data_IF_468703585369
#
_entry.id   IF_468703585369
#
_cell.length_a   1.000
_cell.length_b   1.000
_cell.length_c   1.000
_cell.angle_alpha   90.00
_cell.angle_beta   90.00
_cell.angle_gamma   90.00
#
_symmetry.space_group_name_H-M   'P 1'
#
loop_
_entity.id
_entity.type
_entity.pdbx_description
1 polymer ?
#
# COMPACT_ATOMS: atom_id res chain seq x y z
N UNK A 1 -15.18 14.23 12.33
CA UNK A 1 -16.73 14.20 12.41
C UNK A 1 -17.14 13.56 11.02
N UNK A 2 -18.20 12.79 10.89
CA UNK A 2 -18.50 12.16 9.62
C UNK A 2 -19.41 13.57 8.91
N UNK A 3 -19.47 13.61 8.09
CA UNK A 3 -19.83 14.94 6.91
C UNK A 3 -21.34 14.54 7.32
N UNK A 4 -22.22 15.66 7.49
CA UNK A 4 -23.86 15.55 7.87
C UNK A 4 -24.26 15.00 6.14
N UNK A 5 -23.78 15.42 5.63
CA UNK A 5 -24.28 14.43 3.81
C UNK A 5 -24.39 13.15 4.10
N UNK A 6 -22.28 12.09 4.80
CA UNK A 6 -22.73 10.94 4.95
C UNK A 6 -23.73 10.36 5.87
N UNK A 7 -23.96 11.21 6.79
CA UNK A 7 -24.85 10.50 7.83
C UNK A 7 -26.39 10.81 7.15
N UNK A 8 -26.98 11.48 6.38
CA UNK A 8 -28.32 11.58 5.94
C UNK A 8 -27.66 10.49 4.45
N UNK A 9 -27.12 10.26 3.88
CA UNK A 9 -26.65 9.21 2.52
C UNK A 9 -26.54 7.61 3.71
N UNK A 10 -26.18 7.90 4.75
CA UNK A 10 -25.83 6.31 5.57
C UNK A 10 -27.38 6.48 6.18
N UNK A 11 -28.30 7.02 6.31
CA UNK A 11 -29.68 6.66 7.16
C UNK A 11 -30.52 5.82 6.71
N UNK A 12 -31.57 5.35 7.51
CA UNK A 12 -32.30 4.23 7.07
C UNK A 12 -33.18 5.10 6.54
N UNK A 13 -33.44 6.44 6.15
CA UNK A 13 -34.99 7.09 5.19
C UNK A 13 -33.71 7.09 3.84
N UNK A 14 -32.72 7.19 3.64
CA UNK A 14 -31.77 7.43 2.47
C UNK A 14 -31.47 6.38 1.63
N UNK A 15 -32.10 5.06 2.35
CA UNK A 15 -31.91 3.39 2.14
C UNK A 15 -33.20 3.51 1.99
N UNK A 16 -34.20 3.81 2.30
CA UNK A 16 -35.85 3.73 1.64
C UNK A 16 -36.13 4.70 0.45
N UNK A 17 -35.48 5.69 0.28
CA UNK A 17 -35.64 6.23 -0.97
C UNK A 17 -34.52 5.81 -2.13
N UNK A 18 -33.93 4.83 -1.88
CA UNK A 18 -32.87 4.19 -2.80
C UNK A 18 -31.38 4.60 -3.48
N UNK A 19 -30.65 5.74 -2.31
CA UNK A 19 -29.56 6.34 -2.23
C UNK A 19 -28.77 4.97 -2.58
N UNK A 20 -27.29 4.55 -3.72
CA UNK A 20 -26.52 3.80 -3.21
C UNK A 20 -25.64 4.09 -1.84
N UNK A 21 -25.91 3.33 -1.02
CA UNK A 21 -24.77 2.62 -0.08
C UNK A 21 -23.25 2.43 -0.07
N UNK A 22 -22.50 2.80 -0.18
CA UNK A 22 -21.08 2.50 -0.32
C UNK A 22 -21.03 1.20 0.62
N UNK A 23 -20.45 0.08 0.17
CA UNK A 23 -19.87 -1.17 1.50
C UNK A 23 -19.35 -0.39 2.35
N UNK A 24 -19.57 -0.59 3.80
CA UNK A 24 -18.39 -0.62 5.17
C UNK A 24 -17.22 -1.35 4.52
N UNK A 25 -16.40 -0.85 4.35
CA UNK A 25 -15.16 -1.86 4.02
C UNK A 25 -14.53 -2.84 5.13
N UNK A 26 -14.11 -3.65 5.12
CA UNK A 26 -13.71 -4.50 6.25
C UNK A 26 -12.54 -4.04 6.47
N UNK A 27 -11.61 -3.55 7.11
CA UNK A 27 -10.88 -3.21 7.33
C UNK A 27 -9.88 -4.01 8.89
N UNK A 28 -8.73 -4.09 8.52
CA UNK A 28 -7.72 -5.27 9.96
C UNK A 28 -7.89 -4.59 11.36
N UNK A 29 -7.79 -5.79 12.18
CA UNK A 29 -8.26 -5.19 13.77
C UNK A 29 -7.37 -6.76 14.27
N UNK A 30 -6.47 -6.27 15.09
CA UNK A 30 -6.02 -7.53 15.85
C UNK A 30 -7.06 -8.85 16.20
N UNK A 31 -6.37 -9.80 15.62
CA UNK A 31 -7.08 -11.14 16.17
C UNK A 31 -8.09 -11.27 15.06
N UNK A 32 -8.60 -10.55 14.29
CA UNK A 32 -9.52 -10.85 12.95
C UNK A 32 -9.33 -12.44 12.05
N UNK A 33 -9.72 -13.04 11.57
CA UNK A 33 -9.09 -13.67 10.73
C UNK A 33 -8.31 -13.14 9.32
N UNK A 34 -7.69 -14.02 8.35
CA UNK A 34 -7.55 -13.67 7.66
C UNK A 34 -8.54 -13.12 6.32
N UNK A 35 -9.57 -14.00 5.81
CA UNK A 35 -10.36 -13.53 5.28
C UNK A 35 -12.06 -14.04 6.22
N UNK A 36 -13.46 -13.43 5.60
CA UNK A 36 -14.43 -14.06 6.33
C UNK A 36 -15.27 -14.70 5.22
N UNK A 37 -14.50 -15.94 5.32
CA UNK A 37 -15.31 -17.52 4.33
C UNK A 37 -13.64 -18.01 3.34
N UNK A 38 -13.93 -19.55 3.05
CA UNK A 38 -12.99 -20.17 2.47
C UNK A 38 -12.37 -19.70 1.03
N UNK A 39 -11.41 -20.01 0.54
CA UNK A 39 -10.62 -19.58 -0.11
C UNK A 39 -10.53 -20.13 -1.44
N UNK A 40 -10.98 -19.85 -2.75
CA UNK A 40 -10.75 -20.85 -3.70
C UNK A 40 -8.59 -20.81 -4.21
N UNK A 41 -8.58 -21.76 -4.26
CA UNK A 41 -6.95 -21.69 -4.72
C UNK A 41 -7.23 -22.50 -6.27
N UNK A 42 -6.85 -22.04 -7.21
CA UNK A 42 -7.28 -22.56 -8.67
C UNK A 42 -5.93 -21.75 -9.96
N UNK A 43 -5.77 -22.91 -11.22
CA UNK A 43 -4.98 -22.05 -12.06
C UNK A 43 -3.66 -23.03 -12.37
N UNK A 44 -3.27 -23.75 -12.00
CA UNK A 44 -2.05 -24.76 -12.25
C UNK A 44 -0.96 -24.74 -12.14
N UNK A 45 -0.72 -23.42 -11.82
CA UNK A 45 0.61 -22.47 -11.94
C UNK A 45 1.08 -23.23 -10.79
N UNK A 46 2.68 -22.46 -11.01
CA UNK A 46 4.02 -22.91 -9.73
C UNK A 46 3.67 -22.76 -8.21
N UNK A 47 2.84 -21.88 -8.11
CA UNK A 47 2.28 -21.24 -6.69
C UNK A 47 1.04 -21.92 -5.94
N UNK A 48 0.50 -22.64 -6.85
CA UNK A 48 -1.44 -22.99 -6.40
C UNK A 48 -1.38 -23.75 -5.12
N UNK A 49 -0.12 -24.84 -5.22
CA UNK A 49 0.01 -25.80 -4.13
C UNK A 49 0.50 -25.41 -2.87
N UNK A 50 1.53 -24.44 -2.94
CA UNK A 50 2.38 -23.49 -1.70
C UNK A 50 1.47 -23.06 -1.29
N UNK A 51 0.51 -21.83 -2.02
CA UNK A 51 -0.51 -20.83 -1.16
C UNK A 51 -1.62 -21.99 -0.32
N UNK A 52 -2.24 -23.07 -1.38
CA UNK A 52 -3.40 -24.15 -0.61
C UNK A 52 -2.61 -24.30 0.33
N UNK A 53 -1.54 -25.19 0.60
CA UNK A 53 -1.18 -25.70 1.74
C UNK A 53 -0.75 -24.82 3.14
N UNK A 54 -0.32 -23.32 2.78
CA UNK A 54 0.41 -22.07 3.52
C UNK A 54 -1.48 -21.59 4.07
N UNK A 55 -2.32 -21.44 3.52
CA UNK A 55 -3.48 -21.59 3.65
C UNK A 55 -4.12 -22.06 4.84
N UNK A 56 -4.05 -23.49 4.56
CA UNK A 56 -4.21 -24.43 5.60
C UNK A 56 -3.40 -24.48 6.81
N UNK A 57 -2.34 -23.89 7.00
CA UNK A 57 -1.19 -24.00 7.93
C UNK A 57 -1.59 -22.84 8.65
N UNK A 58 -2.65 -21.75 8.36
CA UNK A 58 -2.73 -20.81 8.95
C UNK A 58 -4.49 -20.62 9.61
N UNK A 59 -4.79 -22.08 9.49
CA UNK A 59 -6.44 -22.23 9.67
C UNK A 59 -7.95 -21.51 8.82
N UNK A 60 -7.26 -21.26 7.46
CA UNK A 60 -7.85 -21.16 6.33
C UNK A 60 -8.57 -22.16 5.50
N UNK A 61 -9.79 -22.56 5.25
CA UNK A 61 -10.35 -23.35 4.26
C UNK A 61 -9.99 -22.48 3.23
N UNK A 62 -9.61 -24.00 1.92
CA UNK A 62 -9.27 -24.13 0.89
C UNK A 62 -10.22 -24.80 -0.27
N UNK A 63 -10.87 -24.31 -1.07
CA UNK A 63 -11.80 -25.35 -2.20
C UNK A 63 -11.12 -24.72 -3.68
N UNK A 64 -11.22 -26.05 -4.44
CA UNK A 64 -10.72 -25.92 -5.92
C UNK A 64 -11.64 -25.43 -6.48
N UNK A 65 -12.91 -25.48 -6.42
CA UNK A 65 -14.15 -25.44 -7.36
C UNK A 65 -15.04 -24.26 -6.33
N UNK A 66 -15.85 -23.45 -7.36
CA UNK A 66 -16.75 -22.69 -6.37
C UNK A 66 -18.21 -23.64 -5.41
N UNK A 67 -18.61 -24.82 -6.25
CA UNK A 67 -19.00 -25.71 -6.01
C UNK A 67 -18.88 -26.47 -4.84
N UNK A 68 -17.68 -26.70 -4.39
CA UNK A 68 -17.24 -27.14 -3.12
C UNK A 68 -16.79 -26.40 -1.91
N UNK A 69 -17.46 -25.02 -2.19
CA UNK A 69 -17.80 -24.14 -0.68
C UNK A 69 -18.94 -24.43 -0.34
N UNK A 70 -18.85 -24.77 1.31
CA UNK A 70 -19.89 -24.69 2.01
C UNK A 70 -20.67 -23.26 2.32
N UNK A 71 -20.10 -22.19 1.95
CA UNK A 71 -21.00 -20.68 2.08
C UNK A 71 -20.14 -19.64 1.03
N UNK A 72 -20.20 -18.65 1.01
CA UNK A 72 -19.79 -17.26 0.04
C UNK A 72 -18.48 -17.37 0.16
N UNK A 73 -17.44 -17.60 -0.81
CA UNK A 73 -16.18 -17.35 -0.93
C UNK A 73 -15.97 -16.49 -0.41
N UNK A 74 -14.48 -16.23 0.53
CA UNK A 74 -14.10 -14.75 1.42
C UNK A 74 -13.16 -14.70 0.32
N UNK A 75 -12.03 -15.84 -0.18
CA UNK A 75 -11.65 -15.13 -1.63
C UNK A 75 -11.27 -15.94 -2.62
N UNK A 76 -10.41 -15.50 -4.18
CA UNK A 76 -10.13 -16.32 -4.89
C UNK A 76 -8.71 -15.96 -5.29
N UNK A 77 -8.27 -17.13 -5.20
CA UNK A 77 -6.71 -16.82 -5.90
C UNK A 77 -6.45 -17.63 -7.23
N UNK A 78 -5.86 -17.16 -7.90
CA UNK A 78 -5.84 -17.77 -9.49
C UNK A 78 -4.60 -17.71 -9.61
N UNK A 79 -3.78 -18.29 -9.70
CA UNK A 79 -2.40 -19.27 -10.30
C UNK A 79 -2.38 -19.40 -11.68
N UNK A 80 -2.01 -17.99 -12.60
CA UNK A 80 -1.79 -18.41 -14.24
C UNK A 80 -0.22 -17.86 -14.62
N UNK A 81 0.81 -18.13 -13.28
CA UNK A 81 2.44 -18.44 -13.58
C UNK A 81 2.63 -19.16 -14.78
N UNK A 82 2.06 -20.41 -15.29
CA UNK A 82 2.37 -21.15 -16.27
C UNK A 82 1.49 -21.06 -17.23
N UNK A 83 0.95 -19.81 -17.56
CA UNK A 83 0.08 -19.41 -18.50
C UNK A 83 1.20 -18.66 -19.76
N UNK A 84 1.62 -19.30 -20.79
CA UNK A 84 2.76 -18.86 -21.84
C UNK A 84 1.82 -19.06 -22.92
N UNK A 85 0.94 -19.40 -23.35
CA UNK A 85 0.14 -18.97 -25.11
C UNK A 85 -1.31 -17.83 -24.39
N UNK A 86 -1.50 -17.00 -25.29
CA UNK A 86 -3.07 -16.11 -25.04
C UNK A 86 -4.13 -16.83 -25.02
N UNK A 87 -4.18 -18.24 -25.92
CA UNK A 87 -5.29 -19.47 -25.26
C UNK A 87 -5.52 -19.62 -23.36
N UNK A 88 -4.56 -19.69 -23.01
CA UNK A 88 -4.54 -19.74 -21.80
C UNK A 88 -4.93 -18.81 -20.97
N UNK A 89 -5.51 -18.04 -21.06
CA UNK A 89 -6.05 -16.60 -20.65
C UNK A 89 -7.59 -17.20 -20.50
N UNK A 90 -8.12 -18.03 -20.98
CA UNK A 90 -9.22 -18.57 -20.91
C UNK A 90 -9.80 -19.41 -19.49
N UNK A 91 -8.41 -19.48 -19.04
CA UNK A 91 -8.61 -20.42 -17.47
C UNK A 91 -9.32 -19.09 -16.41
N UNK A 92 -9.16 -17.83 -16.82
CA UNK A 92 -9.76 -16.63 -16.01
C UNK A 92 -11.61 -16.45 -15.93
N UNK A 93 -11.91 -17.39 -17.24
CA UNK A 93 -13.15 -17.39 -17.77
C UNK A 93 -13.79 -18.90 -17.14
N UNK A 94 -12.68 -20.04 -17.16
CA UNK A 94 -13.23 -21.38 -17.13
C UNK A 94 -13.65 -21.51 -15.62
N UNK A 95 -12.68 -20.68 -14.42
CA UNK A 95 -12.35 -20.89 -13.46
C UNK A 95 -12.60 -19.41 -12.54
N UNK A 96 -12.00 -18.18 -13.17
CA UNK A 96 -12.38 -16.99 -12.34
C UNK A 96 -14.13 -16.93 -12.67
N UNK A 97 -14.79 -16.78 -13.46
CA UNK A 97 -15.95 -15.97 -13.12
C UNK A 97 -16.90 -16.91 -12.59
N UNK A 98 -17.18 -18.63 -12.53
CA UNK A 98 -17.69 -18.99 -11.51
C UNK A 98 -17.47 -18.36 -10.10
N UNK A 99 -16.19 -18.74 -9.59
CA UNK A 99 -15.43 -18.00 -8.13
C UNK A 99 -15.93 -16.79 -8.26
N UNK A 100 -15.35 -15.66 -8.93
CA UNK A 100 -16.39 -14.31 -8.70
C UNK A 100 -17.60 -14.10 -7.89
N UNK A 101 -18.56 -15.08 -9.16
CA UNK A 101 -19.85 -15.10 -8.64
C UNK A 101 -20.43 -15.27 -7.42
N UNK A 102 -19.41 -16.63 -6.85
CA UNK A 102 -19.11 -17.17 -5.74
C UNK A 102 -18.50 -16.50 -4.85
N UNK A 103 -18.28 -15.32 -4.88
CA UNK A 103 -17.63 -14.34 -3.51
C UNK A 103 -18.99 -13.51 -2.91
N UNK A 104 -18.22 -13.48 -1.88
CA UNK A 104 -18.74 -12.43 -0.22
C UNK A 104 -18.67 -11.10 -0.33
N UNK A 105 -18.86 -10.67 0.87
CA UNK A 105 -18.47 -9.30 0.29
C UNK A 105 -17.43 -8.65 0.93
N UNK A 106 -16.85 -8.13 0.77
CA UNK A 106 -15.38 -7.25 1.19
C UNK A 106 -14.39 -8.66 0.62
N UNK A 107 -14.94 -9.46 -0.63
CA UNK A 107 -13.98 -10.66 -0.90
C UNK A 107 -13.15 -10.35 -1.45
N UNK A 108 -12.06 -11.08 -1.84
CA UNK A 108 -10.87 -10.46 -2.43
C UNK A 108 -10.20 -11.51 -3.66
N UNK A 109 -9.76 -10.94 -5.14
CA UNK A 109 -9.38 -11.80 -5.54
C UNK A 109 -7.94 -11.38 -6.30
N UNK A 110 -7.34 -12.41 -6.28
CA UNK A 110 -5.83 -12.06 -6.32
C UNK A 110 -5.40 -12.90 -7.48
N UNK A 111 -4.95 -12.69 -8.61
CA UNK A 111 -3.97 -13.12 -9.64
C UNK A 111 -2.99 -13.06 -9.79
N UNK A 112 -2.34 -14.87 -9.94
CA UNK A 112 -0.60 -14.37 -9.93
C UNK A 112 -0.11 -14.99 -11.29
N UNK A 113 0.61 -14.32 -11.59
CA UNK A 113 1.14 -14.65 -12.78
C UNK A 113 2.82 -14.38 -13.07
N UNK A 114 3.53 -14.82 -14.12
CA UNK A 114 5.00 -14.51 -14.10
C UNK A 114 5.36 -13.21 -14.61
N UNK A 115 6.55 -12.72 -14.00
CA UNK A 115 6.83 -11.02 -14.35
C UNK A 115 7.39 -11.00 -15.76
N UNK A 116 6.58 -10.24 -16.46
CA UNK A 116 7.01 -10.08 -18.32
C UNK A 116 8.40 -9.93 -18.26
N UNK A 117 8.61 -8.77 -17.38
CA UNK A 117 10.51 -8.28 -17.72
C UNK A 117 11.63 -9.58 -17.24
N UNK A 118 10.97 -10.29 -16.96
CA UNK A 118 12.50 -11.67 -16.62
C UNK A 118 11.66 -12.28 -17.96
N UNK A 119 11.12 -12.08 -18.80
CA UNK A 119 10.48 -13.38 -19.65
C UNK A 119 11.03 -12.98 -21.15
N UNK A 120 11.53 -13.65 -21.74
CA UNK A 120 12.28 -13.56 -23.46
C UNK A 120 11.22 -14.10 -24.28
N UNK A 121 9.77 -15.01 -24.50
CA UNK A 121 9.44 -15.46 -25.21
C UNK A 121 8.02 -14.11 -25.39
N UNK A 122 7.64 -14.03 -26.90
CA UNK A 122 7.23 -12.62 -26.93
C UNK A 122 5.74 -13.01 -26.82
N UNK A 123 5.50 -14.41 -26.53
CA UNK A 123 3.78 -15.02 -26.50
C UNK A 123 3.37 -14.89 -25.37
N UNK A 124 4.31 -15.50 -24.48
CA UNK A 124 4.35 -15.46 -23.15
C UNK A 124 4.75 -14.18 -22.26
N UNK A 125 5.20 -12.93 -22.71
CA UNK A 125 5.48 -11.41 -22.12
C UNK A 125 4.07 -11.35 -22.08
N UNK A 126 3.28 -11.22 -23.61
CA UNK A 126 2.11 -10.53 -24.26
C UNK A 126 1.32 -11.35 -22.94
N UNK A 127 1.21 -12.44 -23.15
CA UNK A 127 0.16 -13.48 -22.17
C UNK A 127 0.04 -12.95 -20.72
N UNK A 128 1.48 -13.03 -20.16
CA UNK A 128 1.69 -12.22 -18.78
C UNK A 128 1.28 -11.37 -18.84
N UNK A 129 1.61 -9.90 -19.18
CA UNK A 129 1.11 -8.60 -19.98
C UNK A 129 -0.32 -8.65 -19.58
N UNK A 130 -1.10 -9.36 -20.31
CA UNK A 130 -2.73 -9.27 -20.75
C UNK A 130 -2.98 -9.58 -18.63
N UNK A 131 -2.89 -10.29 -18.07
CA UNK A 131 -3.46 -10.63 -16.65
C UNK A 131 -3.99 -9.10 -16.28
N UNK A 132 -2.75 -7.82 -16.45
CA UNK A 132 -3.42 -6.58 -15.64
C UNK A 132 -4.78 -5.98 -16.30
N UNK A 133 -5.01 -6.02 -17.30
CA UNK A 133 -5.82 -5.86 -18.14
C UNK A 133 -7.19 -6.38 -17.45
N UNK A 134 -7.54 -7.83 -17.17
CA UNK A 134 -8.10 -8.33 -16.90
C UNK A 134 -8.41 -7.90 -15.60
N UNK A 135 -7.29 -8.16 -14.76
CA UNK A 135 -7.85 -7.78 -12.95
C UNK A 135 -7.95 -6.73 -12.95
N UNK A 136 -7.47 -5.53 -13.46
CA UNK A 136 -8.57 -4.41 -13.79
C UNK A 136 -9.35 -3.87 -14.23
N UNK A 137 -10.04 -4.61 -15.39
CA UNK A 137 -11.43 -4.90 -15.29
C UNK A 137 -12.59 -5.42 -14.35
N UNK A 138 -11.80 -6.65 -13.84
CA UNK A 138 -12.49 -7.56 -12.76
C UNK A 138 -12.76 -6.50 -11.58
N UNK A 139 -11.78 -5.88 -11.20
CA UNK A 139 -12.05 -4.61 -10.15
C UNK A 139 -13.05 -3.16 -9.33
N UNK A 140 -13.02 -3.68 -11.65
CA UNK A 140 -14.37 -2.28 -11.88
C UNK A 140 -15.52 -3.15 -11.98
N UNK A 141 -16.02 -4.24 -12.34
CA UNK A 141 -17.17 -4.83 -12.18
C UNK A 141 -17.59 -5.70 -10.91
N UNK A 142 -16.42 -5.69 -9.80
CA UNK A 142 -16.53 -5.98 -8.55
C UNK A 142 -17.51 -5.32 -8.05
N UNK A 143 -18.22 -5.65 -6.87
CA UNK A 143 -19.07 -5.61 -6.24
C UNK A 143 -19.13 -5.23 -4.54
N UNK A 144 -19.73 -5.18 -3.53
CA UNK A 144 -19.84 -4.78 -1.79
C UNK A 144 -18.82 -4.62 -1.14
N UNK A 145 -17.88 -3.98 -2.18
CA UNK A 145 -16.20 -3.87 -1.36
C UNK A 145 -15.19 -4.79 -1.29
N UNK A 146 -15.76 -5.76 -2.73
CA UNK A 146 -14.54 -6.50 -3.03
C UNK A 146 -13.32 -5.70 -3.96
N UNK A 147 -12.04 -6.18 -3.71
CA UNK A 147 -10.78 -6.10 -4.91
C UNK A 147 -10.31 -6.96 -5.48
N UNK A 148 -9.90 -6.67 -6.35
CA UNK A 148 -8.59 -7.32 -7.62
C UNK A 148 -7.16 -6.84 -7.82
N UNK A 149 -6.63 -7.53 -7.45
CA UNK A 149 -4.91 -7.10 -7.71
C UNK A 149 -4.48 -8.70 -8.27
N UNK A 150 -3.58 -7.92 -8.84
CA UNK A 150 -2.09 -9.06 -9.41
C UNK A 150 -0.72 -9.02 -8.88
N UNK A 151 -0.41 -10.37 -8.74
CA UNK A 151 1.13 -10.44 -8.23
C UNK A 151 2.02 -11.21 -9.73
N UNK A 152 3.00 -10.59 -9.30
CA UNK A 152 3.83 -10.91 -11.18
C UNK A 152 4.96 -11.41 -10.35
N UNK A 153 5.28 -13.12 -10.21
CA UNK A 153 6.33 -13.77 -9.37
C UNK A 153 7.90 -13.59 -10.38
N UNK A 154 9.42 -13.08 -9.86
CA UNK A 154 10.53 -13.57 -10.86
C UNK A 154 10.31 -15.02 -10.51
N UNK A 155 11.41 -15.59 -11.26
CA UNK A 155 11.81 -17.20 -10.62
C UNK A 155 10.47 -17.92 -9.67
N UNK A 156 10.97 -18.90 -8.46
CA UNK A 156 10.46 -19.58 -7.53
C UNK A 156 10.37 -18.37 -6.72
N UNK A 157 10.18 -17.83 -6.28
CA UNK A 157 9.93 -16.31 -5.39
C UNK A 157 8.41 -16.73 -4.13
N UNK A 158 8.40 -17.76 -3.94
CA UNK A 158 7.69 -18.35 -2.56
C UNK A 158 6.96 -17.53 -1.67
N UNK A 159 8.08 -17.22 -1.15
CA UNK A 159 7.57 -16.34 0.16
C UNK A 159 7.18 -14.76 -0.19
N UNK A 160 7.55 -14.08 -1.55
CA UNK A 160 6.98 -12.94 -1.61
C UNK A 160 5.77 -13.06 -2.13
N UNK A 161 5.31 -14.19 -3.25
CA UNK A 161 3.82 -14.35 -3.56
C UNK A 161 3.17 -14.76 -1.88
N UNK A 162 3.76 -15.48 -1.24
CA UNK A 162 3.06 -15.42 -0.28
C UNK A 162 2.74 -14.24 0.79
N UNK A 163 3.56 -13.68 0.87
CA UNK A 163 3.78 -12.21 1.60
C UNK A 163 2.81 -11.05 0.98
N UNK A 164 2.70 -11.17 -0.44
CA UNK A 164 1.63 -10.55 -1.45
C UNK A 164 0.30 -11.05 -0.99
N UNK A 165 -0.05 -12.38 -1.25
CA UNK A 165 -1.25 -12.98 -1.10
C UNK A 165 -1.64 -12.50 0.15
N UNK A 166 -1.54 -12.73 1.30
CA UNK A 166 -1.65 -12.56 2.60
C UNK A 166 -2.02 -11.21 2.79
N UNK A 167 -0.88 -10.47 2.52
CA UNK A 167 -1.55 -8.66 2.32
C UNK A 167 -3.00 -8.45 1.48
N UNK A 168 -3.00 -9.07 0.71
CA UNK A 168 -4.12 -8.80 -0.24
C UNK A 168 -5.23 -9.71 0.24
N UNK A 169 -5.44 -10.96 0.67
CA UNK A 169 -6.70 -11.53 1.55
C UNK A 169 -6.91 -11.13 3.09
N UNK A 170 -5.87 -10.30 3.32
CA UNK A 170 -6.57 -9.39 4.86
C UNK A 170 -7.26 -7.98 4.64
N UNK A 171 -7.77 -7.73 5.92
CA UNK A 171 -8.51 -6.55 5.88
C UNK A 171 -7.47 -5.42 5.74
N UNK A 172 -5.89 -5.70 5.76
CA UNK A 172 -5.27 -4.92 5.64
C UNK A 172 -5.05 -3.87 4.15
N UNK A 173 -5.39 -4.70 3.11
CA UNK A 173 -5.59 -4.55 1.83
C UNK A 173 -6.72 -3.46 1.61
N UNK A 174 -8.08 -3.04 2.45
CA UNK A 174 -9.17 -2.98 1.75
C UNK A 174 -8.80 -1.80 1.30
N UNK A 175 -8.41 -1.07 0.56
CA UNK A 175 -8.38 0.34 -0.10
C UNK A 175 -7.26 0.16 -1.30
N UNK A 176 -6.65 -1.03 -1.27
CA UNK A 176 -5.42 -1.42 -2.38
C UNK A 176 -6.83 -2.06 -3.90
N UNK A 177 -6.93 -1.86 -4.76
CA UNK A 177 -7.84 -1.96 -5.99
C UNK A 177 -7.04 -2.04 -7.08
N UNK A 178 -7.26 -3.16 -8.07
CA UNK A 178 -6.86 -2.78 -9.17
C UNK A 178 -4.91 -2.62 -9.47
N UNK A 179 -4.27 -3.35 -8.35
CA UNK A 179 -2.73 -2.88 -8.08
C UNK A 179 -2.44 -4.33 -8.83
N UNK A 180 -0.69 -3.97 -9.30
CA UNK A 180 0.46 -4.86 -9.54
C UNK A 180 1.09 -4.42 -8.60
N UNK A 181 2.05 -5.76 -8.31
CA UNK A 181 3.32 -5.80 -7.39
C UNK A 181 4.08 -6.96 -7.92
N UNK A 182 5.12 -6.56 -8.14
CA UNK A 182 6.03 -7.88 -8.59
C UNK A 182 6.67 -8.37 -7.53
N UNK A 183 7.47 -8.80 -7.11
CA UNK A 183 8.17 -9.88 -6.24
C UNK A 183 8.92 -10.77 -6.68
N UNK A 184 10.30 -10.67 -5.82
CA UNK A 184 11.18 -11.43 -6.43
C UNK A 184 11.97 -12.42 -5.62
N UNK A 185 12.80 -13.24 -5.70
CA UNK A 185 13.09 -14.52 -4.71
C UNK A 185 14.02 -14.23 -3.84
N UNK A 186 14.18 -13.23 -3.45
CA UNK A 186 14.47 -12.78 -1.86
C UNK A 186 13.75 -13.60 -1.26
N UNK A 187 14.62 -14.48 -0.19
CA UNK A 187 13.34 -15.10 1.02
C UNK A 187 13.84 -14.36 2.52
N UNK A 188 12.50 -14.78 2.86
CA UNK A 188 12.67 -13.85 4.33
C UNK A 188 12.36 -15.13 5.04
N UNK A 189 12.53 -14.58 6.26
CA UNK A 189 12.22 -14.90 7.53
C UNK A 189 11.00 -14.22 8.29
N UNK A 190 9.91 -14.85 8.17
CA UNK A 190 8.06 -14.71 9.06
C UNK A 190 8.42 -15.88 10.13
N UNK A 191 8.28 -15.22 11.16
CA UNK A 191 7.67 -15.98 12.58
C UNK A 191 6.49 -15.28 13.68
N UNK A 192 6.24 -14.30 13.56
CA UNK A 192 4.75 -13.74 14.15
C UNK A 192 4.09 -12.78 13.24
N UNK A 193 2.98 -13.52 12.99
CA UNK A 193 2.13 -12.45 12.31
C UNK A 193 1.38 -11.81 13.15
N UNK A 194 1.09 -11.59 14.04
CA UNK A 194 0.44 -11.25 15.19
C UNK A 194 1.28 -9.45 15.17
N UNK A 195 2.28 -9.83 15.53
CA UNK A 195 3.51 -8.42 15.22
C UNK A 195 4.54 -8.63 14.60
N UNK A 196 4.60 -8.33 13.50
CA UNK A 196 5.55 -8.59 12.07
C UNK A 196 6.64 -7.67 12.48
N UNK A 197 6.86 -6.22 13.27
CA UNK A 197 7.81 -5.33 13.11
C UNK A 197 8.05 -5.19 14.56
N UNK A 198 8.04 -6.77 15.69
CA UNK A 198 8.51 -6.82 16.60
C UNK A 198 9.93 -6.67 17.17
N UNK A 199 10.66 -5.53 17.54
CA UNK A 199 11.98 -5.90 18.08
C UNK A 199 12.66 -4.83 16.58
N UNK A 200 11.55 -4.12 15.82
CA UNK A 200 12.07 -3.38 14.80
C UNK A 200 12.31 -1.67 15.26
N UNK A 201 13.14 -0.94 15.14
CA UNK A 201 13.37 0.51 15.15
C UNK A 201 12.43 1.46 13.65
N UNK A 202 11.72 1.98 14.09
CA UNK A 202 10.98 2.71 12.80
C UNK A 202 10.81 4.45 13.00
N UNK A 203 11.28 5.21 12.20
CA UNK A 203 11.64 6.69 11.82
C UNK A 203 10.00 6.42 10.90
N UNK A 204 8.99 7.84 11.23
CA UNK A 204 8.22 8.12 10.48
C UNK A 204 8.43 9.77 10.69
N UNK A 205 8.59 10.14 9.31
CA UNK A 205 8.09 11.85 9.43
C UNK A 205 7.28 11.79 9.27
N UNK A 206 6.64 13.47 9.41
CA UNK A 206 5.22 14.28 9.50
C UNK A 206 4.47 13.24 10.58
N UNK A 207 4.60 12.93 11.56
CA UNK A 207 3.85 12.06 12.09
C UNK A 207 3.16 12.84 13.24
N UNK A 208 2.66 14.16 13.57
CA UNK A 208 2.44 14.47 14.14
C UNK A 208 0.71 14.53 14.28
N UNK A 209 0.15 14.48 12.96
CA UNK A 209 -0.91 14.02 12.14
C UNK A 209 -1.23 13.38 11.17
N UNK A 210 -2.89 13.29 10.66
CA UNK A 210 -3.05 12.80 9.98
C UNK A 210 -2.99 11.46 9.77
N UNK A 211 -2.11 11.17 8.19
CA UNK A 211 -1.34 9.80 7.41
C UNK A 211 -0.04 9.28 8.35
N UNK A 212 0.68 10.63 8.87
CA UNK A 212 2.34 10.22 9.68
C UNK A 212 1.64 9.42 10.84
N UNK A 213 0.34 10.10 11.78
CA UNK A 213 0.32 9.50 13.35
C UNK A 213 -0.84 8.39 12.68
N UNK A 214 -1.03 8.00 11.89
CA UNK A 214 -1.59 6.50 11.62
C UNK A 214 -0.83 5.41 11.24
N UNK A 215 0.27 6.32 10.53
CA UNK A 215 1.35 5.36 9.95
C UNK A 215 2.06 4.71 11.60
N UNK A 216 2.61 6.23 12.24
CA UNK A 216 3.27 5.25 13.78
C UNK A 216 2.56 4.35 14.72
N UNK A 217 1.01 4.71 14.89
CA UNK A 217 -0.01 3.53 15.17
C UNK A 217 0.33 2.33 14.70
N UNK A 218 0.10 1.77 13.58
CA UNK A 218 0.00 1.29 12.75
C UNK A 218 1.56 0.19 13.06
N UNK A 219 2.40 0.66 12.77
CA UNK A 219 4.23 0.34 12.95
C UNK A 219 4.23 -0.02 14.58
N UNK A 220 3.75 0.65 15.65
CA UNK A 220 3.61 0.14 16.80
C UNK A 220 2.78 -0.93 17.42
N UNK A 221 1.15 -0.72 16.48
CA UNK A 221 0.50 -2.13 16.95
C UNK A 221 0.92 -3.73 16.51
N UNK A 222 2.06 -3.66 15.45
CA UNK A 222 2.57 -4.67 14.54
C UNK A 222 4.11 -4.52 14.97
N UNK A 223 4.27 -3.97 16.37
CA UNK A 223 5.50 -4.50 17.50
C UNK A 223 6.71 -3.58 17.33
N UNK A 224 7.16 -2.24 16.11
CA UNK A 224 7.93 -1.63 16.11
C UNK A 224 8.16 -0.37 17.50
N UNK A 225 8.79 -0.42 17.87
CA UNK A 225 9.35 0.83 18.53
C UNK A 225 9.27 2.65 17.55
N UNK A 226 8.47 3.09 17.65
CA UNK A 226 8.10 3.93 16.98
C UNK A 226 9.23 5.31 17.20
N UNK A 227 9.96 6.27 16.70
CA UNK A 227 10.72 7.12 16.65
C UNK A 227 9.64 8.07 15.35
N UNK A 228 9.01 9.15 16.03
CA UNK A 228 7.71 10.45 15.59
C UNK A 228 8.65 11.24 15.37
N UNK A 229 8.88 12.11 14.16
CA UNK A 229 9.57 12.84 13.42
C UNK A 229 8.33 14.19 12.95
N UNK A 230 8.43 15.73 13.67
CA UNK A 230 7.86 16.31 12.58
C UNK A 230 8.42 18.05 13.22
N UNK A 231 7.87 18.77 12.36
CA UNK A 231 8.47 20.10 13.27
C UNK A 231 8.50 20.45 14.43
N UNK A 232 9.24 21.46 14.59
CA UNK A 232 8.89 21.97 16.40
C UNK A 232 7.83 22.35 16.05
N UNK A 233 7.03 23.14 15.46
CA UNK A 233 5.95 23.76 15.61
C UNK A 233 4.66 22.83 15.47
N UNK A 234 5.00 21.87 15.71
CA UNK A 234 3.51 20.22 15.72
C UNK A 234 4.14 19.53 17.26
N UNK A 235 4.93 20.28 17.82
CA UNK A 235 5.88 19.76 19.03
C UNK A 235 4.69 19.15 19.96
N UNK A 236 3.86 19.59 20.44
CA UNK A 236 2.57 19.11 21.30
C UNK A 236 2.21 18.16 20.49
N UNK A 237 1.30 18.11 19.64
CA UNK A 237 0.62 16.99 18.79
C UNK A 237 2.02 16.09 18.44
N UNK A 238 3.09 15.87 18.16
CA UNK A 238 4.15 15.00 17.74
C UNK A 238 4.09 14.46 19.67
N UNK A 239 4.22 15.22 20.49
CA UNK A 239 4.68 14.71 21.76
C UNK A 239 3.03 13.48 22.11
N UNK A 240 2.32 13.33 21.98
CA UNK A 240 0.96 13.32 22.39
C UNK A 240 1.07 11.93 20.98
N UNK A 241 1.58 11.84 19.54
CA UNK A 241 1.48 10.84 19.35
C UNK A 241 2.52 9.85 19.21
N UNK A 242 3.65 10.27 19.89
CA UNK A 242 4.75 9.63 20.47
C UNK A 242 4.28 9.06 21.70
N UNK A 243 3.47 9.71 22.72
CA UNK A 243 3.28 8.79 23.87
C UNK A 243 1.84 7.55 24.24
N UNK A 244 1.18 8.33 23.06
CA UNK A 244 0.31 7.07 22.34
C UNK A 244 0.37 5.77 22.06
N UNK A 245 1.61 6.36 21.08
CA UNK A 245 2.66 4.71 20.47
C UNK A 245 3.59 3.96 21.60
N UNK A 246 3.60 4.80 22.71
CA UNK A 246 5.14 4.61 23.13
C UNK A 246 6.34 4.43 22.74
N UNK A 247 6.26 5.55 21.66
CA UNK A 247 7.51 5.94 21.15
C UNK A 247 8.22 6.90 21.55
N UNK A 248 9.23 7.42 21.03
CA UNK A 248 10.11 8.91 21.11
C UNK A 248 9.69 10.08 20.03
N UNK A 249 9.64 11.11 20.79
CA UNK A 249 9.37 12.43 19.49
C UNK A 249 10.83 12.68 19.48
N UNK A 250 10.87 13.49 17.94
CA UNK A 250 12.36 13.83 17.47
C UNK A 250 11.45 15.58 16.89
N UNK A 251 11.94 16.69 17.21
CA UNK A 251 11.12 17.80 16.98
C UNK A 251 12.44 17.97 15.78
N UNK A 252 12.50 18.16 14.55
CA UNK A 252 13.22 18.60 13.42
C UNK A 252 12.42 18.81 11.91
N UNK A 253 13.11 19.82 11.33
CA UNK A 253 12.48 20.05 10.34
C UNK A 253 13.57 18.96 9.48
N UNK A 254 12.49 18.40 8.34
CA UNK A 254 13.10 17.41 6.95
C UNK A 254 14.30 17.93 5.94
N UNK A 255 14.22 19.68 5.83
CA UNK A 255 15.11 20.29 5.12
C UNK A 255 16.37 21.14 5.92
N UNK A 256 16.66 20.39 6.91
CA UNK A 256 18.02 21.08 7.62
C UNK A 256 19.04 20.16 7.06
N UNK A 257 20.00 20.87 7.21
CA UNK A 257 21.30 19.84 6.30
C UNK A 257 21.29 18.54 7.56
N UNK A 258 21.38 18.67 8.53
CA UNK A 258 21.93 17.65 9.61
C UNK A 258 20.41 17.12 9.72
N UNK A 259 19.11 16.92 8.79
CA UNK A 259 18.24 16.35 9.40
C UNK A 259 18.48 14.65 9.76
N UNK A 260 19.02 14.24 8.59
CA UNK A 260 19.31 12.54 8.17
C UNK A 260 20.73 12.10 9.90
N UNK A 261 21.70 12.83 10.02
CA UNK A 261 22.31 12.45 10.96
C UNK A 261 21.55 12.00 12.23
N UNK A 262 20.72 13.39 12.62
CA UNK A 262 19.95 13.73 13.82
C UNK A 262 19.01 12.57 13.92
N UNK A 263 18.82 11.98 12.99
CA UNK A 263 17.67 11.13 12.76
C UNK A 263 18.04 9.71 12.95
N UNK A 264 19.84 9.72 12.72
CA UNK A 264 20.44 8.47 13.12
C UNK A 264 20.73 8.23 14.32
N UNK A 265 21.47 9.39 15.19
CA UNK A 265 22.44 9.52 16.07
C UNK A 265 20.85 9.27 17.28
N UNK A 266 19.32 9.71 16.77
CA UNK A 266 18.57 9.81 17.94
C UNK A 266 17.83 8.27 17.56
N UNK A 267 18.24 7.47 16.92
CA UNK A 267 17.33 6.34 16.83
C UNK A 267 18.36 5.15 17.46
N UNK A 268 19.54 5.50 17.29
CA UNK A 268 20.76 4.83 17.47
C UNK A 268 21.35 5.09 19.25
N UNK A 269 20.83 6.01 19.68
CA UNK A 269 21.29 6.65 20.84
C UNK A 269 20.22 5.94 21.81
N UNK A 270 18.65 6.00 21.46
CA UNK A 270 17.56 5.31 22.26
C UNK A 270 17.56 4.14 22.06
N UNK A 271 17.63 3.72 20.80
CA UNK A 271 16.54 2.39 20.78
C UNK A 271 17.98 1.10 19.98
N UNK A 272 19.25 1.29 19.62
CA UNK A 272 20.33 1.19 19.86
C UNK A 272 20.34 0.52 18.06
N UNK A 273 19.52 1.43 17.16
CA UNK A 273 19.71 1.03 15.88
C UNK A 273 18.53 1.97 15.28
N UNK A 274 18.46 1.56 13.51
CA UNK A 274 17.57 2.19 12.92
C UNK A 274 17.60 0.93 12.02
N UNK A 275 15.89 0.07 11.55
CA UNK A 275 15.54 -0.65 11.22
C UNK A 275 14.39 -0.18 9.50
N UNK A 276 13.42 1.09 9.78
CA UNK A 276 12.46 1.29 9.21
C UNK A 276 12.97 2.68 8.92
N UNK A 277 12.63 3.40 7.81
CA UNK A 277 12.25 4.64 7.58
C UNK A 277 10.85 4.82 6.58
N UNK A 278 10.23 5.99 7.38
CA UNK A 278 8.81 6.19 6.38
C UNK A 278 8.96 7.78 6.18
N UNK A 279 9.40 8.18 4.83
CA UNK A 279 9.04 9.16 4.25
C UNK A 279 7.78 10.02 4.17
N UNK A 280 6.87 10.24 4.73
CA UNK A 280 5.78 10.64 4.70
C UNK A 280 5.54 12.24 5.20
N UNK A 281 6.45 12.89 5.34
CA UNK A 281 6.30 14.07 5.81
C UNK A 281 6.20 14.97 4.12
N UNK A 282 5.26 15.88 3.96
CA UNK A 282 5.44 16.59 2.73
C UNK A 282 4.10 17.32 2.85
N UNK A 283 4.43 18.45 1.85
CA UNK A 283 3.36 19.89 1.59
C UNK A 283 3.11 20.22 0.58
N UNK A 284 1.63 20.84 0.15
CA UNK A 284 0.96 21.01 -0.66
C UNK A 284 1.34 23.13 -0.85
N UNK A 285 1.42 23.27 -2.18
CA UNK A 285 1.25 24.70 -2.50
C UNK A 285 0.66 25.14 -3.62
N UNK A 286 -0.97 25.27 -3.67
CA UNK A 286 -1.23 24.53 -4.93
C UNK A 286 -1.30 26.04 -5.74
N UNK A 287 -1.33 26.35 -7.05
CA UNK A 287 -0.85 27.34 -7.59
C UNK A 287 -0.87 27.01 -9.07
N UNK A 288 -1.64 27.80 -10.29
CA UNK A 288 -1.60 27.22 -11.29
C UNK A 288 -0.67 27.75 -11.96
N UNK A 289 -0.07 27.00 -13.05
CA UNK A 289 1.24 27.16 -13.54
C UNK A 289 1.91 28.38 -14.11
N UNK A 290 1.24 29.36 -14.66
CA UNK A 290 1.38 30.41 -15.24
C UNK A 290 1.50 31.79 -13.84
N UNK A 291 0.99 31.45 -12.54
CA UNK A 291 1.11 31.94 -11.44
C UNK A 291 1.85 31.36 -10.18
N UNK A 292 2.60 30.81 -10.47
CA UNK A 292 3.41 30.15 -9.51
C UNK A 292 4.73 31.03 -8.96
N UNK A 293 4.68 31.22 -8.13
CA UNK A 293 6.69 31.97 -7.50
C UNK A 293 7.38 30.46 -7.30
N UNK A 294 8.13 31.57 -7.19
CA UNK A 294 9.42 30.88 -6.18
C UNK A 294 9.69 30.09 -5.15
N UNK A 295 8.72 30.93 -3.90
CA UNK A 295 8.39 30.43 -2.73
C UNK A 295 7.70 28.96 -2.72
N UNK A 296 6.58 29.21 -3.34
CA UNK A 296 5.71 28.02 -3.41
C UNK A 296 6.28 26.76 -4.68
N UNK A 297 7.04 27.06 -5.31
CA UNK A 297 7.72 25.91 -6.22
C UNK A 297 8.88 25.28 -5.34
N UNK A 298 9.97 26.09 -4.25
CA UNK A 298 11.02 25.56 -4.09
C UNK A 298 10.43 25.13 -3.02
N UNK A 299 10.17 25.15 -1.32
CA UNK A 299 9.32 24.73 -0.76
C UNK A 299 9.12 23.27 -1.09
N UNK A 300 7.90 23.25 -1.66
CA UNK A 300 7.41 21.91 -2.44
C UNK A 300 8.23 20.96 -2.55
N UNK A 301 9.60 21.30 -3.40
CA UNK A 301 10.74 20.35 -3.95
C UNK A 301 11.26 20.23 -2.92
N UNK A 302 11.57 21.02 -2.29
CA UNK A 302 12.56 20.68 -1.09
C UNK A 302 11.88 20.28 0.09
N UNK A 303 10.65 20.18 0.82
CA UNK A 303 9.99 19.08 1.47
C UNK A 303 9.85 17.92 0.99
N UNK A 304 9.53 17.59 -0.21
CA UNK A 304 9.11 16.87 -0.77
C UNK A 304 9.55 15.34 -1.21
N UNK A 305 10.93 16.06 -1.75
CA UNK A 305 11.62 15.14 -2.53
C UNK A 305 13.35 15.13 -2.25
N UNK A 306 13.82 16.82 -2.34
CA UNK A 306 15.23 17.68 -1.83
C UNK A 306 15.23 17.04 -0.52
N UNK A 307 14.77 17.29 0.53
CA UNK A 307 14.66 16.10 1.94
C UNK A 307 15.36 15.16 1.90
N UNK A 308 14.13 14.17 0.98
CA UNK A 308 14.60 12.67 1.34
C UNK A 308 16.33 12.53 0.60
N UNK A 309 16.24 12.79 -0.49
CA UNK A 309 17.78 12.69 -1.62
C UNK A 309 18.65 13.41 0.12
N UNK A 310 18.59 14.10 0.04
CA UNK A 310 20.01 14.80 1.41
C UNK A 310 20.10 13.47 2.85
N UNK A 311 18.51 13.35 3.33
CA UNK A 311 18.59 12.25 4.11
C UNK A 311 19.16 10.93 4.28
N UNK A 312 19.12 10.62 2.89
CA UNK A 312 19.45 9.39 2.31
C UNK A 312 20.72 9.34 2.60
N UNK A 313 21.87 10.34 2.57
CA UNK A 313 23.22 10.12 2.36
C UNK A 313 23.31 9.93 3.95
N UNK A 314 23.23 10.26 5.25
CA UNK A 314 23.12 10.05 5.98
C UNK A 314 22.63 8.24 6.59
N UNK A 315 21.28 8.41 5.91
CA UNK A 315 20.33 7.21 6.63
C UNK A 315 21.00 5.93 6.04
N UNK A 316 21.82 5.97 4.77
CA UNK A 316 22.66 5.09 3.93
C UNK A 316 23.75 4.73 4.14
N UNK A 317 24.81 6.17 5.04
CA UNK A 317 25.77 5.91 5.75
C UNK A 317 26.31 4.71 6.82
N UNK A 318 27.22 4.96 6.76
CA UNK A 318 27.80 4.13 8.19
C UNK A 318 26.83 4.09 9.52
N UNK A 319 26.73 3.20 10.30
CA UNK A 319 25.81 3.55 11.37
C UNK A 319 24.38 4.09 10.67
N UNK A 320 23.98 3.60 10.05
CA UNK A 320 22.60 4.47 9.45
C UNK A 320 21.24 3.44 9.67
N UNK A 321 20.39 2.74 8.48
CA UNK A 321 19.84 2.02 8.34
C UNK A 321 20.67 0.66 8.15
N UNK A 322 20.36 -0.32 8.84
CA UNK A 322 21.12 -1.57 8.89
C UNK A 322 20.65 -2.29 8.13
N UNK A 323 21.43 -3.42 7.16
CA UNK A 323 21.05 -4.60 6.58
C UNK A 323 19.72 -5.19 6.41
N UNK A 324 19.04 -5.36 5.53
CA UNK A 324 17.67 -6.08 5.62
C UNK A 324 17.01 -5.19 5.77
N UNK A 325 17.21 -3.23 5.93
CA UNK A 325 16.58 -2.40 6.08
C UNK A 325 15.15 -1.83 5.54
N UNK A 326 14.77 -0.96 5.56
CA UNK A 326 13.15 -0.80 5.04
C UNK A 326 12.88 0.84 4.66
N UNK A 327 13.06 1.00 3.50
CA UNK A 327 12.63 2.21 2.89
C UNK A 327 11.17 2.09 2.23
N UNK A 328 10.13 3.06 3.36
CA UNK A 328 8.46 3.60 2.42
C UNK A 328 8.51 5.07 2.06
N UNK A 329 8.47 5.17 0.98
CA UNK A 329 7.95 6.59 0.40
C UNK A 329 6.54 6.68 0.28
N UNK A 330 5.96 8.02 0.57
CA UNK A 330 4.80 8.28 0.19
C UNK A 330 4.90 9.86 -1.24
N UNK A 331 4.14 9.02 -1.99
CA UNK A 331 4.02 9.89 -3.65
C UNK A 331 2.63 9.71 -3.33
N UNK A 332 1.91 9.90 -4.67
CA UNK A 332 0.76 9.98 -5.03
C UNK A 332 -0.21 10.49 -6.42
N UNK A 333 -1.63 9.86 -6.35
CA UNK A 333 -2.39 9.87 -7.35
C UNK A 333 -1.47 11.13 -8.53
N UNK A 334 -1.38 12.27 -7.90
CA UNK A 334 -1.03 13.77 -8.79
C UNK A 334 0.63 13.80 -8.85
N UNK A 335 1.48 12.54 -8.80
CA UNK A 335 2.41 12.29 -9.33
C UNK A 335 2.94 11.24 -10.52
N UNK A 336 1.32 10.26 -10.29
CA UNK A 336 1.36 9.48 -11.80
C UNK A 336 0.23 10.21 -12.94
N UNK A 337 -0.99 10.63 -12.26
CA UNK A 337 -2.14 10.90 -13.09
C UNK A 337 -1.68 12.97 -13.38
N UNK A 338 -0.82 13.63 -12.49
CA UNK A 338 -0.79 14.87 -12.73
C UNK A 338 -2.02 15.37 -12.23
N UNK A 339 -2.44 16.90 -11.55
CA UNK A 339 -3.12 17.68 -11.19
C UNK A 339 -3.32 19.21 -11.76
N UNK A 340 -4.59 19.94 -11.58
CA UNK A 340 -4.37 21.39 -11.89
C UNK A 340 -4.07 21.78 -11.17
N UNK A 341 -3.06 22.67 -10.70
CA UNK A 341 -2.87 23.82 -9.75
C UNK A 341 -1.75 22.86 -9.37
N UNK A 342 -1.47 21.90 -9.35
CA UNK A 342 -0.43 21.19 -8.81
C UNK A 342 0.97 20.77 -9.35
N UNK A 343 1.90 21.49 -10.69
CA UNK A 343 2.85 21.24 -11.39
C UNK A 343 4.06 21.01 -10.65
N UNK A 344 4.07 21.66 -8.99
CA UNK A 344 5.01 21.31 -8.40
C UNK A 344 4.85 20.67 -7.48
N UNK A 345 4.08 19.62 -6.71
CA UNK A 345 3.66 19.13 -6.36
C UNK A 345 3.83 17.40 -6.77
N UNK A 346 2.96 17.81 -8.27
CA UNK A 346 2.80 16.56 -9.09
C UNK A 346 4.90 16.27 -9.86
N UNK A 347 5.61 16.89 -10.05
CA UNK A 347 6.95 16.87 -10.55
C UNK A 347 7.51 16.21 -9.18
N UNK A 348 7.61 17.06 -7.56
CA UNK A 348 7.53 16.34 -6.45
C UNK A 348 7.65 14.62 -6.28
N UNK A 349 6.00 14.24 -6.63
CA UNK A 349 5.43 13.11 -5.95
C UNK A 349 6.20 12.21 -7.76
N UNK A 350 6.30 12.63 -8.57
CA UNK A 350 6.66 12.02 -9.60
C UNK A 350 8.23 11.20 -9.09
N UNK A 351 8.89 12.58 -8.68
CA UNK A 351 10.40 12.08 -8.41
C UNK A 351 10.63 11.56 -7.69
N UNK A 352 9.65 11.01 -6.63
CA UNK A 352 9.56 9.72 -5.29
C UNK A 352 9.50 8.87 -6.15
N UNK A 353 8.63 8.53 -7.19
CA UNK A 353 8.67 7.43 -8.13
C UNK A 353 9.86 7.09 -8.63
N UNK A 354 10.60 7.52 -8.92
CA UNK A 354 11.94 7.71 -9.74
C UNK A 354 13.11 7.72 -8.62
N UNK A 355 12.52 7.89 -7.31
CA UNK A 355 13.64 7.63 -6.49
C UNK A 355 13.40 6.34 -6.21
N UNK A 356 12.36 6.15 -5.95
CA UNK A 356 12.37 4.38 -5.63
C UNK A 356 12.73 3.44 -6.45
N UNK A 357 12.03 3.74 -7.95
CA UNK A 357 12.66 2.37 -8.81
C UNK A 357 14.41 2.83 -8.99
N UNK A 358 14.95 3.62 -8.66
CA UNK A 358 16.57 4.23 -8.90
C UNK A 358 17.56 3.59 -7.70
N UNK A 359 16.76 3.86 -6.51
CA UNK A 359 17.46 3.24 -5.32
C UNK A 359 17.08 2.37 -4.73
N UNK A 360 16.02 1.33 -4.75
CA UNK A 360 15.69 0.01 -4.86
C UNK A 360 17.18 -0.86 -5.57
N UNK A 361 17.54 -0.46 -6.62
CA UNK A 361 18.72 -1.15 -6.91
C UNK A 361 19.81 -0.62 -6.68
N UNK A 362 20.56 0.43 -6.37
CA UNK A 362 21.19 0.80 -5.19
C UNK A 362 21.57 0.09 -4.36
N UNK A 363 20.48 -0.32 -3.19
CA UNK A 363 20.52 -1.05 -2.14
C UNK A 363 20.45 -2.29 -2.14
N UNK A 364 20.12 -2.98 -2.99
CA UNK A 364 19.49 -4.40 -2.94
C UNK A 364 20.70 -5.24 -2.89
N UNK A 365 22.09 -5.01 -2.82
CA UNK A 365 23.41 -6.23 -2.13
C UNK A 365 23.62 -5.86 -0.80
N UNK A 366 22.38 -4.55 0.29
CA UNK A 366 22.63 -4.89 1.57
C UNK A 366 20.98 -5.41 1.76
N UNK A 367 20.22 -5.99 0.75
CA UNK A 367 19.14 -6.65 1.60
C UNK A 367 17.91 -5.53 1.49
N UNK A 368 18.69 -4.11 1.72
CA UNK A 368 17.27 -3.10 2.14
C UNK A 368 16.53 -3.01 0.85
N UNK A 369 15.36 -2.69 1.29
CA UNK A 369 14.15 -3.08 0.24
C UNK A 369 13.24 -1.24 0.36
N UNK A 370 13.03 -0.54 -0.68
CA UNK A 370 12.81 0.59 -1.54
C UNK A 370 11.71 0.96 -1.84
N UNK A 371 9.90 1.44 -1.16
CA UNK A 371 8.80 1.02 -2.01
C UNK A 371 8.74 2.34 -1.83
N UNK A 372 7.19 2.94 -2.71
CA UNK A 372 6.19 3.82 -2.35
C UNK A 372 4.57 3.22 -1.88
N UNK A 373 3.73 3.85 -1.36
CA UNK A 373 2.41 4.02 -1.84
C UNK A 373 2.22 5.45 -2.73
N UNK A 374 1.44 5.14 -3.36
CA UNK A 374 0.69 6.70 -4.02
C UNK A 374 -1.14 6.79 -3.28
N UNK A 375 -0.98 7.56 -2.27
CA UNK A 375 -2.74 7.37 -1.97
C UNK A 375 -3.53 8.55 -2.79
N UNK A 376 -4.50 7.92 -3.42
CA UNK A 376 -5.53 8.36 -3.76
C UNK A 376 -6.18 9.83 -2.90
N UNK A 377 -7.90 9.68 -2.98
CA UNK A 377 -8.48 10.28 -1.71
C UNK A 377 -8.48 9.81 -0.59
N UNK A 378 -8.33 10.10 0.45
CA UNK A 378 -7.62 9.64 1.55
C UNK A 378 -8.92 11.10 2.43
N UNK A 379 -9.52 10.51 3.21
CA UNK A 379 -10.54 11.27 4.20
C UNK A 379 -9.65 11.89 5.26
N UNK A 380 -9.02 12.95 5.33
CA UNK A 380 -7.76 13.89 6.02
C UNK A 380 -8.56 14.87 6.81
N UNK A 381 -7.80 15.87 7.79
CA UNK A 381 -8.06 17.07 8.09
C UNK A 381 -8.24 17.72 6.67
N UNK A 382 -6.81 17.57 5.54
CA UNK A 382 -6.73 18.85 4.66
C UNK A 382 -8.06 18.53 3.89
N UNK A 383 -8.36 17.17 3.12
CA UNK A 383 -9.29 17.20 2.35
C UNK A 383 -10.73 17.70 2.61
N UNK A 384 -10.59 18.01 4.01
CA UNK A 384 -12.22 18.67 4.41
C UNK A 384 -12.23 19.88 4.36
N UNK A 385 -11.20 20.48 3.85
CA UNK A 385 -11.19 21.68 3.17
C UNK A 385 -11.53 21.94 1.57
N UNK A 386 -11.18 21.09 1.33
CA UNK A 386 -12.07 21.02 -0.70
C UNK A 386 -13.42 21.18 -0.93
N UNK A 387 -13.15 22.13 -1.12
CA UNK A 387 -15.00 22.73 -1.76
C UNK A 387 -15.54 20.88 -1.89
N UNK A 388 -17.00 21.00 -1.44
CA UNK A 388 -17.85 20.45 -1.27
C UNK A 388 -18.00 19.39 -2.59
N UNK A 389 -18.15 19.73 -3.96
CA UNK A 389 -18.85 19.25 -4.80
C UNK A 389 -17.87 18.48 -5.42
N UNK A 390 -16.52 19.28 -5.47
CA UNK A 390 -15.19 18.56 -5.91
C UNK A 390 -14.69 17.45 -4.67
N UNK A 391 -14.65 17.70 -3.83
CA UNK A 391 -14.67 16.53 -2.58
C UNK A 391 -15.57 15.36 -2.68
N UNK A 392 -16.84 15.48 -3.27
CA UNK A 392 -17.62 14.10 -3.18
C UNK A 392 -17.13 13.55 -4.75
N UNK A 393 -16.78 14.08 -5.64
CA UNK A 393 -16.64 13.81 -7.09
C UNK A 393 -15.43 13.04 -6.69
N UNK A 394 -14.54 13.45 -5.94
CA UNK A 394 -13.17 12.64 -5.98
C UNK A 394 -13.11 11.98 -5.04
N UNK A 395 -14.48 11.50 -3.82
CA UNK A 395 -14.22 10.50 -2.97
C UNK A 395 -15.31 9.09 -3.87
N UNK A 396 -15.93 9.44 -5.00
CA UNK A 396 -17.07 8.53 -5.25
C UNK A 396 -15.93 8.28 -6.78
N UNK A 397 -15.22 8.60 -7.53
CA UNK A 397 -14.19 8.06 -8.66
C UNK A 397 -13.75 6.96 -8.68
N UNK A 398 -13.96 5.96 -8.15
CA UNK A 398 -13.05 5.13 -7.41
C UNK A 398 -13.79 3.69 -7.41
N UNK A 399 -13.47 2.26 -7.80
CA UNK A 399 -14.32 1.20 -7.82
C UNK A 399 -15.43 0.72 -6.13
N UNK A 400 -14.84 1.55 -5.17
CA UNK A 400 -15.01 1.15 -3.87
C UNK A 400 -16.17 2.37 -3.69
N UNK A 401 -16.52 2.95 -4.21
CA UNK A 401 -16.91 4.37 -4.86
C UNK A 401 -17.34 5.19 -2.90
N UNK A 402 -16.07 5.21 -2.33
CA UNK A 402 -16.15 6.40 -1.25
C UNK A 402 -14.23 6.38 -0.79
N UNK A 403 -14.18 7.71 -0.02
CA UNK A 403 -13.12 7.59 0.20
C UNK A 403 -12.37 6.80 0.96
N UNK A 404 -10.49 6.50 1.13
CA UNK A 404 -9.76 6.13 1.76
C UNK A 404 -9.69 6.29 3.39
N UNK A 405 -9.46 5.17 4.62
CA UNK A 405 -8.81 6.28 5.34
C UNK A 405 -7.25 6.23 5.69
N UNK A 406 -6.36 7.14 7.03
CA UNK A 406 -5.37 6.95 6.63
C UNK A 406 -4.86 5.87 7.53
N UNK A 407 -5.42 4.59 7.66
CA UNK A 407 -5.05 3.75 8.11
C UNK A 407 -5.27 2.74 7.60
N UNK A 408 -5.47 2.83 5.97
CA UNK A 408 -5.67 1.80 4.61
C UNK A 408 -4.29 2.54 3.60
N UNK A 409 -3.33 3.72 4.39
CA UNK A 409 -2.13 3.89 3.22
C UNK A 409 -1.17 3.65 4.32
N UNK A 410 -1.81 4.00 5.89
CA UNK A 410 -0.27 2.91 6.81
C UNK A 410 -0.41 1.42 7.11
N UNK A 411 -1.60 0.70 6.62
CA UNK A 411 -1.45 -0.52 6.40
C UNK A 411 -0.80 -1.53 5.11
N UNK A 412 -0.85 -0.55 4.18
CA UNK A 412 0.00 -0.35 3.02
C UNK A 412 1.98 -0.46 3.44
N UNK A 413 1.72 0.79 3.64
CA UNK A 413 3.66 0.83 4.50
C UNK A 413 3.84 0.48 5.20
N UNK A 414 2.75 -0.24 5.90
CA UNK A 414 3.67 -1.39 7.64
C UNK A 414 3.83 -2.48 6.38
N UNK A 415 2.99 -3.11 5.61
CA UNK A 415 3.16 -4.43 4.73
C UNK A 415 4.87 -4.27 4.18
N UNK A 416 4.97 -3.25 3.46
CA UNK A 416 5.91 -3.16 2.80
C UNK A 416 7.54 -2.61 3.89
N UNK A 417 7.11 -2.14 4.85
CA UNK A 417 8.07 -2.71 6.49
C UNK A 417 8.14 -3.57 6.99
N UNK A 418 6.92 -5.22 6.56
CA UNK A 418 7.71 -6.34 7.26
C UNK A 418 8.77 -7.22 6.67
N UNK A 419 9.48 -8.01 7.59
CA UNK A 419 10.71 -8.79 7.09
C UNK A 419 9.80 -9.70 5.91
N UNK A 420 8.78 -10.22 6.25
CA UNK A 420 8.19 -11.19 5.04
C UNK A 420 7.70 -10.29 3.94
N UNK A 421 8.28 -9.18 3.42
CA UNK A 421 7.92 -8.41 2.49
C UNK A 421 9.48 -8.23 1.61
N UNK A 422 10.78 -8.49 2.49
CA UNK A 422 11.72 -8.65 1.35
C UNK A 422 11.80 -8.99 0.29
N UNK A 423 11.16 -9.76 -0.34
CA UNK A 423 11.01 -9.98 -2.09
C UNK A 423 10.37 -8.47 -2.58
N UNK A 424 9.65 -7.76 -1.76
CA UNK A 424 9.02 -6.73 -2.41
C UNK A 424 9.75 -5.12 -2.49
N UNK A 425 10.66 -4.94 -3.53
CA UNK A 425 11.43 -3.80 -3.63
C UNK A 425 11.23 -2.76 -5.17
N UNK A 426 11.56 -1.36 -5.27
CA UNK A 426 11.19 -0.85 -6.20
C UNK A 426 9.77 -0.63 -6.74
N UNK A 427 8.66 -1.14 -5.79
CA UNK A 427 7.09 -1.12 -6.19
C UNK A 427 6.74 0.64 -5.80
N UNK A 428 6.01 1.22 -6.65
CA UNK A 428 4.73 1.61 -6.62
C UNK A 428 3.36 1.16 -6.57
N UNK A 429 2.74 1.43 -5.08
CA UNK A 429 1.21 0.56 -4.98
C UNK A 429 0.77 1.95 -4.51
N UNK A 430 -0.52 1.81 -5.74
CA UNK A 430 -1.79 2.96 -5.22
C UNK A 430 -2.50 2.44 -4.07
N UNK A 431 -2.79 3.07 -3.03
CA UNK A 431 -3.91 3.37 -2.09
C UNK A 431 -5.08 4.26 -2.24
N UNK A 432 -5.79 3.60 -3.84
CA UNK A 432 -6.93 4.62 -4.42
C UNK A 432 -8.20 3.84 -4.37
N UNK A 433 -8.45 2.96 -4.05
CA UNK A 433 -9.70 2.44 -4.27
C UNK A 433 -10.18 1.97 -5.54
N UNK A 434 -8.59 1.71 -6.55
CA UNK A 434 -8.69 1.51 -8.17
C UNK A 434 -9.21 2.92 -8.43
N UNK A 435 -8.75 4.33 -8.13
CA UNK A 435 -9.38 5.60 -8.94
C UNK A 435 -9.28 5.56 -10.27
N UNK A 436 -10.01 6.35 -10.95
CA UNK A 436 -10.23 6.14 -12.59
C UNK A 436 -8.87 7.23 -12.95
N UNK A 437 -8.11 8.24 -11.98
CA UNK A 437 -7.55 8.87 -12.56
C UNK A 437 -5.93 7.53 -12.24
N UNK A 438 -5.54 8.17 -13.73
CA UNK A 438 -4.11 7.00 -13.85
C UNK A 438 -3.36 7.50 -15.02
N UNK A 439 -2.08 6.59 -15.38
CA UNK A 439 -1.61 6.63 -16.57
C UNK A 439 -1.19 5.59 -16.85
#
# INVERSE_FOLDING_TARGET
MADLFTTIVRSPVAKRVGVPQPTRLRRYEPGMPLCEGPVLVAGGGRFTDAIASWLGAVGVTTVAGPTDAPEKLGAVVLDLSAATDPADLDQLRLLGAPAVKALGRNGRVVVIGTDPATLSDVAEVATQRALEGVVRSIGKELRAGATANLVLAQGDARDGVRSAVEFFLSGRSAYVDGQVVCVDETTSNSSDTLRPLSGKVAVVTGAARGIGAEIARVMARDGATVVAVDIPAAGDALAAIANEVKGTALQLDVTAADAGSRIVEHATSRHGGLDIVVHNAGITRDKLFVNMDEDRWSSVIDVNLRSILRMNEALLGDGGLGEGGRMVCVSSIAGIAGNRGQTNYGASKAGVIGLVSALSRQVAGRGITVNAVAPGFIETEMTARVPFATREIGRRMNSLQQGGHPKDVAETIAWFAQPGAAAVTGQVVRVCGQSLLGA
#
